data_IF_228576801941
#
_entry.id   IF_228576801941
#
_cell.length_a   1.000
_cell.length_b   1.000
_cell.length_c   1.000
_cell.angle_alpha   90.00
_cell.angle_beta   90.00
_cell.angle_gamma   90.00
#
_symmetry.space_group_name_H-M   'P 1'
#
loop_
_entity.id
_entity.type
_entity.pdbx_description
1 polymer ?
#
# COMPACT_ATOMS: atom_id res chain seq x y z
N UNK A 1 -1.81 16.38 14.11
CA UNK A 1 -1.08 15.90 12.54
C UNK A 1 -0.68 14.85 13.00
N UNK A 2 -0.16 13.61 12.73
CA UNK A 2 0.39 12.11 12.80
C UNK A 2 0.49 11.35 11.61
N UNK A 3 1.69 10.37 11.67
CA UNK A 3 2.30 9.59 10.43
C UNK A 3 1.75 8.22 11.14
N UNK A 4 0.50 7.91 10.06
CA UNK A 4 -0.28 6.63 10.17
C UNK A 4 0.39 5.73 8.56
N UNK A 5 0.81 4.53 9.48
CA UNK A 5 1.53 3.47 8.25
C UNK A 5 0.12 2.28 8.14
N UNK A 6 -0.06 2.49 6.94
CA UNK A 6 -1.17 1.14 6.89
C UNK A 6 -0.68 -0.09 6.11
N UNK A 7 -0.85 -1.52 6.36
CA UNK A 7 -0.38 -2.26 6.06
C UNK A 7 -1.77 -2.73 5.72
N UNK A 8 -1.74 -3.48 3.50
CA UNK A 8 -3.23 -3.17 3.28
C UNK A 8 -3.20 -4.17 2.10
N UNK A 9 -4.24 -4.45 1.11
CA UNK A 9 -4.07 -4.31 -0.18
C UNK A 9 -4.96 -2.70 -0.69
N UNK A 10 -4.02 -2.33 -1.60
CA UNK A 10 -3.89 -0.90 -2.42
C UNK A 10 -4.07 -1.29 -3.81
N UNK A 11 -4.84 -0.22 -4.56
CA UNK A 11 -4.73 -0.44 -6.11
C UNK A 11 -3.44 -0.49 -6.65
N UNK A 12 -3.08 -1.26 -8.04
CA UNK A 12 -3.91 -1.95 -8.42
C UNK A 12 -5.07 -3.35 -8.40
N UNK A 13 -4.90 -3.74 -7.04
CA UNK A 13 -5.09 -4.82 -6.48
C UNK A 13 -6.78 -4.51 -6.42
N UNK A 14 -7.83 -5.50 -6.98
CA UNK A 14 -8.62 -5.21 -7.72
C UNK A 14 -9.67 -5.62 -6.28
N UNK A 15 -10.88 -5.52 -5.83
CA UNK A 15 -12.00 -5.56 -4.60
C UNK A 15 -12.06 -4.73 -3.66
N UNK A 16 -13.25 -4.59 -2.60
CA UNK A 16 -13.67 -3.92 -1.94
C UNK A 16 -12.85 -3.75 -0.48
N UNK A 17 -11.94 -4.35 -0.43
CA UNK A 17 -11.09 -4.34 0.37
C UNK A 17 -9.32 -3.29 0.37
N UNK A 18 -9.30 -3.12 -1.40
CA UNK A 18 -8.45 -2.62 -2.02
C UNK A 18 -8.90 -1.11 -1.95
N UNK A 19 -9.97 -0.71 -2.41
CA UNK A 19 -10.87 0.51 -2.25
C UNK A 19 -11.10 0.86 -1.31
N UNK A 20 -11.13 0.18 0.10
CA UNK A 20 -11.69 0.97 1.18
C UNK A 20 -10.10 1.57 1.68
N UNK A 21 -9.05 1.08 1.82
CA UNK A 21 -7.29 1.21 2.23
C UNK A 21 -7.29 2.28 1.28
N UNK A 22 -7.50 2.91 -0.19
CA UNK A 22 -7.53 3.60 -0.94
C UNK A 22 -8.19 4.96 -0.40
N UNK A 23 -9.36 4.85 0.02
CA UNK A 23 -10.12 5.72 0.60
C UNK A 23 -10.12 5.91 2.00
N UNK A 24 -9.63 5.44 2.70
CA UNK A 24 -8.90 5.80 4.21
C UNK A 24 -7.75 6.67 4.09
N UNK A 25 -7.03 5.70 3.26
CA UNK A 25 -5.63 6.66 2.71
C UNK A 25 -5.85 8.01 2.39
N UNK A 26 -6.30 7.99 1.84
CA UNK A 26 -6.99 9.53 0.57
C UNK A 26 -7.86 10.28 1.71
N UNK A 27 -9.08 10.13 2.66
CA UNK A 27 -9.03 10.90 3.79
C UNK A 27 -8.64 10.94 4.75
N UNK A 28 -7.33 10.34 5.28
CA UNK A 28 -6.58 10.47 6.15
C UNK A 28 -5.54 11.54 5.59
N UNK A 29 -4.41 11.06 4.60
CA UNK A 29 -4.20 12.82 3.84
C UNK A 29 -4.69 14.23 4.03
N UNK A 30 -5.69 14.11 3.25
CA UNK A 30 -6.91 14.99 2.90
C UNK A 30 -7.56 15.85 4.60
N UNK A 31 -7.11 15.21 5.60
CA UNK A 31 -7.51 15.83 6.97
C UNK A 31 -6.11 16.30 7.81
N UNK A 32 -4.85 16.06 6.80
CA UNK A 32 -3.75 16.57 7.46
C UNK A 32 -2.60 15.50 7.81
N UNK A 33 -3.50 14.23 7.58
CA UNK A 33 -2.06 13.66 7.98
C UNK A 33 -0.99 13.07 7.09
N UNK A 34 0.59 12.41 7.78
CA UNK A 34 1.32 12.22 6.75
C UNK A 34 1.00 10.61 7.10
N UNK A 35 0.56 9.83 5.84
CA UNK A 35 0.20 8.03 5.18
C UNK A 35 1.29 7.35 4.99
N UNK A 36 1.43 6.53 4.99
CA UNK A 36 2.11 5.06 3.82
C UNK A 36 1.60 4.05 4.16
N UNK A 37 1.69 3.96 3.04
CA UNK A 37 0.91 2.32 2.41
C UNK A 37 1.71 1.58 2.14
N UNK A 38 2.04 0.01 3.02
CA UNK A 38 2.86 -1.24 2.64
C UNK A 38 1.92 -1.80 1.95
N UNK A 39 2.32 -2.63 0.80
CA UNK A 39 1.49 -3.43 0.10
C UNK A 39 2.31 -4.07 -0.50
N UNK A 40 1.15 -5.15 -1.25
CA UNK A 40 2.29 -5.75 -2.75
C UNK A 40 1.28 -5.79 -3.55
N UNK A 41 1.05 -4.88 -3.84
CA UNK A 41 0.19 -4.30 -5.49
C UNK A 41 0.88 -4.93 -6.61
N UNK A 42 2.40 -4.26 -6.27
CA UNK A 42 2.46 -5.11 -7.65
C UNK A 42 2.92 -6.12 -7.97
N UNK A 43 2.70 -7.34 -6.86
CA UNK A 43 3.26 -8.51 -6.90
C UNK A 43 1.95 -9.39 -7.33
N UNK A 44 0.83 -9.27 -7.22
CA UNK A 44 -0.52 -10.14 -7.10
C UNK A 44 -0.62 -10.51 -8.90
N UNK A 45 -1.43 -11.57 -9.02
CA UNK A 45 -0.87 -12.22 -10.55
C UNK A 45 -2.77 -11.24 -11.52
N UNK A 46 -2.23 -10.86 -12.89
CA UNK A 46 -2.79 -10.32 -13.15
C UNK A 46 -4.34 -10.12 -13.06
N UNK A 47 -5.19 -11.52 -13.23
CA UNK A 47 -6.47 -11.49 -12.84
C UNK A 47 -6.72 -11.14 -11.41
N UNK A 48 -6.02 -10.80 -10.63
CA UNK A 48 -6.25 -9.34 -9.87
C UNK A 48 -6.22 -8.41 -9.62
N UNK A 49 -5.56 -7.88 -11.03
CA UNK A 49 -5.41 -6.27 -10.97
C UNK A 49 -6.74 -5.57 -11.48
N UNK A 50 -6.72 -4.56 -11.47
CA UNK A 50 -7.44 -3.66 -12.44
C UNK A 50 -6.82 -3.07 -13.57
N UNK A 51 -6.79 -2.70 -14.43
CA UNK A 51 -6.34 -2.08 -15.90
C UNK A 51 -6.89 -0.79 -15.09
N UNK A 52 -5.40 0.08 -15.13
CA UNK A 52 -5.45 1.76 -14.59
C UNK A 52 -4.68 2.43 -15.61
N UNK A 53 -5.38 3.65 -16.38
CA UNK A 53 -5.27 4.43 -17.19
C UNK A 53 -3.89 5.05 -16.60
N UNK A 54 -3.23 6.19 -17.26
CA UNK A 54 -1.97 6.78 -16.55
C UNK A 54 -2.52 8.09 -15.57
N UNK A 55 -3.80 8.44 -15.99
CA UNK A 55 -4.22 9.39 -14.92
C UNK A 55 -5.20 9.02 -13.67
N UNK A 56 -5.27 7.12 -13.69
CA UNK A 56 -6.02 6.47 -12.45
C UNK A 56 -4.34 6.56 -11.59
N UNK A 57 -3.22 6.23 -12.06
CA UNK A 57 -2.58 5.71 -11.37
C UNK A 57 -1.56 7.22 -11.11
N UNK A 58 -1.64 8.25 -11.26
CA UNK A 58 -1.42 9.73 -10.74
C UNK A 58 -2.79 9.87 -9.58
N UNK A 59 -3.71 9.05 -9.53
CA UNK A 59 -4.86 9.56 -8.57
C UNK A 59 -4.35 8.53 -7.18
N UNK A 60 -3.77 7.70 -7.42
CA UNK A 60 -3.17 6.50 -6.43
C UNK A 60 -2.19 7.23 -5.42
N UNK A 61 -1.50 7.98 -5.95
CA UNK A 61 -0.49 8.62 -5.24
C UNK A 61 -0.74 9.71 -4.56
N UNK A 62 -1.52 10.57 -5.44
CA UNK A 62 -1.93 12.04 -5.38
C UNK A 62 -3.38 11.46 -4.54
N UNK A 63 -3.73 12.70 -3.54
CA UNK A 63 -5.00 12.99 -3.12
C UNK A 63 -4.84 14.38 -3.66
N UNK A 64 -6.24 14.60 -4.33
CA UNK A 64 -6.99 15.67 -4.92
C UNK A 64 -6.58 17.03 -3.73
N UNK A 65 -5.83 17.97 -4.31
CA UNK A 65 -5.58 19.15 -3.62
C UNK A 65 -3.89 19.01 -3.18
N UNK A 66 -3.57 18.22 -3.70
CA UNK A 66 -1.59 18.45 -3.30
C UNK A 66 -1.52 17.50 -2.41
N UNK A 67 -2.31 16.61 -1.88
CA UNK A 67 -1.45 15.79 -0.73
C UNK A 67 -1.22 14.68 -1.08
N UNK A 68 -0.01 13.53 -0.52
CA UNK A 68 0.17 12.60 -1.43
C UNK A 68 0.08 11.24 -0.50
N UNK A 69 -0.25 10.22 -1.27
CA UNK A 69 0.15 9.13 -0.29
C UNK A 69 1.32 8.45 -0.74
N UNK A 70 2.27 8.11 0.59
CA UNK A 70 3.51 7.62 -0.11
C UNK A 70 2.83 5.94 0.00
N UNK A 71 3.28 5.14 -1.22
CA UNK A 71 2.55 3.80 -1.28
C UNK A 71 4.42 2.81 -1.83
N UNK A 72 4.48 2.32 -0.54
CA UNK A 72 6.14 1.38 -0.57
C UNK A 72 4.89 0.05 -0.99
N UNK A 73 5.42 -0.36 -2.06
CA UNK A 73 5.39 -1.84 -2.47
C UNK A 73 6.48 -2.91 -2.02
N UNK A 74 6.06 -4.06 -1.94
CA UNK A 74 7.22 -5.09 -1.64
C UNK A 74 7.48 -5.31 -2.89
N UNK A 75 9.03 -5.62 -3.55
CA UNK A 75 9.69 -6.37 -4.07
C UNK A 75 9.06 -7.25 -4.81
N UNK A 76 8.88 -8.07 -6.16
CA UNK A 76 8.22 -8.66 -6.65
C UNK A 76 9.44 -10.01 -6.78
N UNK A 77 9.34 -10.96 -6.25
CA UNK A 77 10.55 -12.02 -5.62
C UNK A 77 10.32 -12.48 -7.05
N UNK A 78 11.01 -12.99 -7.52
CA UNK A 78 11.45 -14.07 -9.18
C UNK A 78 11.77 -15.68 -8.53
N UNK A 79 10.49 -16.50 -7.97
CA UNK A 79 10.35 -17.84 -7.60
C UNK A 79 9.97 -17.58 -6.33
N UNK A 80 9.08 -19.18 -5.99
CA UNK A 80 8.24 -19.41 -4.62
C UNK A 80 9.77 -19.22 -3.69
N UNK A 81 8.97 -19.16 -2.50
CA UNK A 81 9.83 -19.19 -1.19
C UNK A 81 8.84 -20.93 -0.74
N UNK A 82 10.18 -21.76 0.26
CA UNK A 82 9.62 -23.34 0.25
C UNK A 82 8.35 -22.68 1.34
N UNK A 83 7.71 -23.33 1.16
CA UNK A 83 6.78 -24.68 0.15
C UNK A 83 5.94 -24.64 -1.18
N UNK A 84 6.60 -23.38 -2.08
CA UNK A 84 5.90 -23.12 -3.14
C UNK A 84 5.08 -22.11 -2.98
N UNK A 85 5.05 -21.10 -2.04
CA UNK A 85 4.03 -19.82 -2.42
C UNK A 85 4.64 -18.08 -2.17
N UNK A 86 4.26 -17.18 -2.58
CA UNK A 86 4.71 -16.17 -2.49
C UNK A 86 4.80 -15.60 -1.05
N UNK A 87 6.05 -14.99 -0.31
CA UNK A 87 5.97 -15.14 0.98
C UNK A 87 5.74 -13.63 1.32
N UNK A 88 4.45 -13.12 0.80
CA UNK A 88 3.53 -11.46 1.00
C UNK A 88 3.78 -10.91 2.21
N UNK A 89 3.10 -12.15 3.22
CA UNK A 89 3.34 -12.00 4.32
C UNK A 89 5.00 -11.53 5.20
N UNK A 90 6.35 -11.76 5.44
CA UNK A 90 7.63 -11.87 5.38
C UNK A 90 7.91 -10.59 4.37
N UNK A 91 7.49 -10.52 3.04
CA UNK A 91 8.08 -9.04 2.64
C UNK A 91 7.26 -8.01 3.57
N UNK A 92 5.57 -8.01 3.12
CA UNK A 92 5.65 -6.39 3.67
C UNK A 92 5.88 -6.49 5.67
N UNK A 93 6.17 -7.14 5.94
CA UNK A 93 6.58 -6.58 7.26
C UNK A 93 7.80 -6.44 7.43
N UNK A 94 8.82 -7.11 6.11
CA UNK A 94 10.12 -6.54 6.21
C UNK A 94 10.29 -5.39 5.76
N UNK A 95 9.44 -5.12 4.79
CA UNK A 95 9.05 -3.19 4.14
C UNK A 95 8.78 -2.61 5.24
N UNK A 96 7.65 -3.04 5.95
CA UNK A 96 7.09 -2.32 7.07
C UNK A 96 8.35 -1.58 8.06
N UNK A 97 9.47 -2.73 8.72
CA UNK A 97 10.37 -2.58 9.54
C UNK A 97 11.31 -1.64 8.68
N UNK A 98 11.41 -1.68 7.88
CA UNK A 98 12.21 -0.82 7.30
C UNK A 98 11.79 0.45 7.08
N UNK A 99 10.66 0.96 6.67
CA UNK A 99 9.85 1.70 6.72
C UNK A 99 10.18 2.17 7.88
N UNK A 100 9.70 1.78 8.90
CA UNK A 100 9.81 2.25 10.52
C UNK A 100 10.59 3.01 11.23
N UNK A 101 11.96 2.13 10.48
CA UNK A 101 13.15 2.97 10.61
C UNK A 101 13.53 4.60 10.01
N UNK A 102 12.14 4.78 9.03
CA UNK A 102 12.63 5.68 8.67
C UNK A 102 11.66 7.03 8.98
N UNK A 103 10.60 6.60 8.56
CA UNK A 103 9.16 7.12 8.82
C UNK A 103 8.41 7.71 9.84
N UNK A 104 9.11 6.69 10.63
CA UNK A 104 8.79 6.98 12.52
C UNK A 104 6.99 7.09 12.36
N UNK A 105 6.47 6.04 12.37
CA UNK A 105 4.98 6.16 12.43
C UNK A 105 4.38 6.71 13.92
N UNK A 106 3.79 7.44 14.27
CA UNK A 106 2.28 7.32 15.85
C UNK A 106 1.90 6.71 15.45
N UNK A 107 1.01 5.59 14.65
CA UNK A 107 0.44 4.51 14.31
C UNK A 107 0.40 3.67 13.27
N UNK A 108 0.64 2.79 13.71
CA UNK A 108 0.51 1.42 12.43
C UNK A 108 -1.00 0.70 12.55
N UNK A 109 -1.61 0.10 11.18
CA UNK A 109 -2.97 -0.56 11.29
C UNK A 109 -2.73 -1.35 9.80
N UNK A 110 -3.43 -2.33 10.36
CA UNK A 110 -3.40 -3.72 9.16
C UNK A 110 -4.90 -3.71 8.96
N UNK A 111 -5.35 -3.67 7.65
CA UNK A 111 -6.20 -4.09 6.79
C UNK A 111 -6.80 -5.58 6.54
N UNK A 112 -7.63 -6.58 6.54
CA UNK A 112 -7.63 -7.34 6.23
C UNK A 112 -8.31 -7.47 4.32
#
# INVERSE_FOLDING_TARGET
>A
MAHIMIFGKYPPIQGGVSRSVYWLAQDLVRSGHAVTVITNAEGVESNFRQWLEYDDAVALSSARAGYEVNVVNVEVLRGLAIPGDAPFLSQLVGAGLRETSVAKPDLIIGRP
#
